data_IF_158198829004
#
_entry.id   IF_158198829004
#
_cell.length_a   1.000
_cell.length_b   1.000
_cell.length_c   1.000
_cell.angle_alpha   90.00
_cell.angle_beta   90.00
_cell.angle_gamma   90.00
#
_symmetry.space_group_name_H-M   'P 1'
#
loop_
_entity.id
_entity.type
_entity.pdbx_description
1 polymer ?
#
# COMPACT_ATOMS: atom_id res chain seq x y z
N UNK A 1 -13.10 -13.78 -9.15
CA UNK A 1 -12.29 -13.35 -8.67
C UNK A 1 -10.63 -13.61 -8.19
N UNK A 2 -9.79 -12.71 -8.11
CA UNK A 2 -8.43 -12.97 -7.90
C UNK A 2 -8.18 -12.63 -6.13
N UNK A 3 -6.97 -13.69 -5.35
CA UNK A 3 -6.54 -13.33 -4.35
C UNK A 3 -4.90 -12.75 -4.44
N UNK A 4 -4.81 -11.67 -3.57
CA UNK A 4 -3.80 -11.26 -3.15
C UNK A 4 -2.57 -11.96 -3.22
N UNK A 5 -1.23 -12.14 -3.39
CA UNK A 5 -0.52 -12.82 -2.57
C UNK A 5 0.67 -12.17 -1.55
N UNK A 6 1.95 -12.60 -1.20
CA UNK A 6 2.82 -12.21 -0.60
C UNK A 6 3.32 -11.16 -1.03
N UNK A 7 3.37 -9.80 0.07
CA UNK A 7 4.29 -8.44 -0.34
C UNK A 7 5.17 -8.20 0.43
N UNK A 8 6.13 -7.97 0.36
CA UNK A 8 7.42 -8.12 1.23
C UNK A 8 7.64 -6.11 1.48
N UNK A 9 8.02 -5.80 2.95
CA UNK A 9 8.21 -4.20 2.90
C UNK A 9 9.20 -4.29 3.94
N UNK A 10 9.84 -3.03 3.91
CA UNK A 10 11.21 -2.60 4.84
C UNK A 10 10.37 -2.50 6.58
N UNK A 11 10.65 -3.57 7.44
CA UNK A 11 10.20 -2.87 8.51
C UNK A 11 10.37 -2.39 9.64
N UNK A 12 11.63 -1.53 8.71
CA UNK A 12 12.48 -0.77 9.85
C UNK A 12 11.98 0.92 9.62
N UNK A 13 11.40 1.04 8.27
CA UNK A 13 10.68 2.08 8.18
C UNK A 13 9.26 2.29 8.13
N UNK A 14 8.60 3.51 7.70
CA UNK A 14 7.10 3.34 7.78
C UNK A 14 6.54 4.36 9.14
N UNK A 15 5.47 4.30 9.14
CA UNK A 15 4.41 4.74 9.77
C UNK A 15 4.39 4.18 11.11
N UNK A 16 4.92 4.81 12.33
CA UNK A 16 4.90 4.23 13.91
C UNK A 16 3.17 4.33 14.21
N UNK A 17 2.53 2.45 14.31
CA UNK A 17 1.36 2.85 14.54
C UNK A 17 1.07 2.30 16.53
N UNK A 18 1.90 1.34 16.76
CA UNK A 18 1.81 0.66 17.98
C UNK A 18 3.48 0.37 18.28
N UNK A 19 3.48 -0.57 19.47
CA UNK A 19 4.74 -0.83 20.20
C UNK A 19 4.85 -2.29 20.09
N UNK A 20 5.11 -2.80 20.56
CA UNK A 20 5.29 -4.51 20.88
C UNK A 20 4.63 -5.65 20.52
N UNK A 21 3.26 -5.01 20.60
CA UNK A 21 2.06 -5.73 21.12
C UNK A 21 1.77 -6.05 19.86
N UNK A 22 1.28 -7.24 19.31
CA UNK A 22 1.35 -8.10 17.84
C UNK A 22 -0.41 -7.72 17.73
N UNK A 23 -1.14 -7.60 19.14
CA UNK A 23 -2.91 -7.27 18.93
C UNK A 23 -3.09 -6.18 18.54
N UNK A 24 -2.55 -5.41 19.54
CA UNK A 24 -2.49 -3.61 19.54
C UNK A 24 -2.00 -3.53 18.08
N UNK A 25 -0.84 -4.19 17.25
CA UNK A 25 -0.72 -3.43 16.08
C UNK A 25 -2.00 -3.97 15.08
N UNK A 26 -2.32 -5.28 15.04
CA UNK A 26 -3.39 -5.66 14.26
C UNK A 26 -4.60 -4.70 14.89
N UNK A 27 -4.96 -4.34 15.08
CA UNK A 27 -5.90 -3.46 15.92
C UNK A 27 -5.74 -1.88 14.92
N UNK A 28 -4.71 -1.42 14.81
CA UNK A 28 -3.99 -0.09 14.82
C UNK A 28 -3.85 -0.42 13.45
N UNK A 29 -3.67 -1.26 12.56
CA UNK A 29 -3.50 -1.22 11.15
C UNK A 29 -4.75 -1.48 10.59
N UNK A 30 -5.47 -2.13 11.14
CA UNK A 30 -6.86 -2.43 10.60
C UNK A 30 -7.57 -0.97 10.85
N UNK A 31 -7.66 -0.18 11.61
CA UNK A 31 -8.13 1.06 12.37
C UNK A 31 -7.79 1.93 11.10
N UNK A 32 -6.09 2.08 10.90
CA UNK A 32 -5.04 3.01 9.66
C UNK A 32 -5.62 2.87 8.10
N UNK A 33 -6.51 1.52 7.54
CA UNK A 33 -7.09 1.07 6.89
C UNK A 33 -8.16 2.07 6.43
N UNK A 34 -9.02 1.25 7.78
CA UNK A 34 -10.57 2.22 7.83
C UNK A 34 -10.61 3.28 7.88
N UNK A 35 -9.56 4.43 8.20
CA UNK A 35 -9.82 5.86 8.61
C UNK A 35 -9.95 6.36 6.80
N UNK A 36 -9.19 6.13 5.96
CA UNK A 36 -9.05 6.03 4.77
C UNK A 36 -9.46 4.84 3.56
N UNK A 37 -10.28 4.20 4.04
CA UNK A 37 -10.54 3.10 3.47
C UNK A 37 -11.04 3.20 2.27
N UNK A 38 -9.83 2.28 1.28
CA UNK A 38 -9.62 2.42 -0.06
C UNK A 38 -11.01 1.71 -1.00
N UNK A 39 -11.56 1.21 -0.17
CA UNK A 39 -12.81 0.07 -1.17
C UNK A 39 -12.61 -1.27 0.09
N UNK A 40 -12.43 -1.67 0.70
CA UNK A 40 -12.57 -2.76 1.18
C UNK A 40 -13.56 -3.37 2.47
N UNK A 41 -14.23 -4.09 2.16
CA UNK A 41 -15.31 -4.31 3.13
C UNK A 41 -14.99 -5.80 3.49
N UNK A 42 -15.47 -5.71 5.07
CA UNK A 42 -15.24 -6.63 6.19
C UNK A 42 -14.08 -6.89 6.12
N UNK A 43 -12.98 -5.99 6.61
CA UNK A 43 -11.38 -6.12 6.55
C UNK A 43 -11.25 -6.63 8.27
N UNK A 44 -10.50 -7.89 7.84
CA UNK A 44 -9.91 -8.61 9.06
C UNK A 44 -8.57 -8.12 8.37
N UNK A 45 -7.45 -7.99 10.16
CA UNK A 45 -6.23 -7.98 10.40
C UNK A 45 -5.55 -8.57 10.92
N UNK A 46 -4.49 -9.52 10.74
CA UNK A 46 -3.38 -10.00 12.26
C UNK A 46 -2.36 -9.75 11.93
N UNK A 47 -1.74 -9.95 12.44
CA UNK A 47 -0.24 -9.69 12.83
C UNK A 47 0.75 -10.84 13.36
N UNK A 48 1.54 -11.19 12.98
CA UNK A 48 2.42 -12.16 13.70
C UNK A 48 4.11 -12.30 13.26
N UNK A 49 5.24 -11.81 13.79
CA UNK A 49 6.28 -12.07 13.86
C UNK A 49 6.86 -11.15 12.39
N UNK A 50 6.02 -9.58 12.41
CA UNK A 50 6.50 -8.59 11.32
C UNK A 50 5.40 -8.85 10.40
N UNK A 51 4.29 -10.11 10.24
CA UNK A 51 3.65 -10.46 8.81
C UNK A 51 2.07 -10.40 9.25
N UNK A 52 2.06 -9.10 8.69
CA UNK A 52 0.26 -8.78 8.75
C UNK A 52 -0.35 -9.34 7.81
N UNK A 53 -1.45 -10.25 7.96
CA UNK A 53 -2.50 -10.97 6.89
C UNK A 53 -3.53 -9.66 7.11
N UNK A 54 -4.30 -10.01 5.70
CA UNK A 54 -5.00 -9.25 5.56
C UNK A 54 -6.63 -9.93 4.60
N UNK A 55 -7.68 -9.72 5.20
CA UNK A 55 -8.80 -10.64 4.92
C UNK A 55 -9.93 -9.45 4.39
N UNK A 56 -10.46 -9.86 3.68
CA UNK A 56 -11.80 -9.34 3.06
C UNK A 56 -12.06 -9.07 1.84
N UNK A 57 -13.22 -8.65 1.30
CA UNK A 57 -13.44 -7.86 -0.19
C UNK A 57 -13.31 -6.52 -0.36
N UNK A 58 -12.07 -6.79 -1.60
CA UNK A 58 -11.95 -5.20 -2.37
C UNK A 58 -13.14 -4.73 -3.22
N UNK A 59 -13.77 -3.71 -3.36
CA UNK A 59 -14.34 -3.57 -4.42
C UNK A 59 -13.78 -3.63 -6.15
N UNK A 60 -12.23 -3.59 -5.92
CA UNK A 60 -11.25 -3.80 -7.00
C UNK A 60 -9.90 -3.95 -7.06
N UNK A 61 -8.83 -3.89 -8.14
CA UNK A 61 -7.67 -4.42 -7.57
C UNK A 61 -7.18 -3.16 -7.18
N UNK A 62 -7.59 -1.76 -7.49
CA UNK A 62 -7.00 -1.19 -7.11
C UNK A 62 -6.47 -0.76 -5.49
N UNK A 63 -7.78 -1.05 -4.61
CA UNK A 63 -8.44 -1.14 -3.46
C UNK A 63 -7.58 -2.34 -2.77
N UNK A 64 -7.32 -3.68 -3.13
CA UNK A 64 -6.30 -4.05 -2.75
C UNK A 64 -5.44 -3.83 -2.77
N UNK A 65 -4.66 -3.38 -3.88
CA UNK A 65 -3.53 -3.04 -3.80
C UNK A 65 -3.31 -1.36 -2.20
N UNK A 66 -4.26 -0.56 -2.66
CA UNK A 66 -3.90 0.30 -1.39
C UNK A 66 -3.82 -0.19 -0.02
N UNK A 67 -4.83 -0.87 0.08
CA UNK A 67 -4.76 -1.66 1.48
C UNK A 67 -3.58 -2.52 1.44
N UNK A 68 -3.08 -3.28 0.64
CA UNK A 68 -1.54 -4.22 1.05
C UNK A 68 -0.66 -2.77 1.52
N UNK A 69 -0.60 -1.60 1.07
CA UNK A 69 0.75 -0.63 0.70
C UNK A 69 0.24 -0.17 2.34
N UNK A 70 -1.30 0.07 2.50
CA UNK A 70 -1.01 1.05 3.88
C UNK A 70 -0.87 -0.04 5.12
N UNK A 71 -1.10 -1.18 5.22
CA UNK A 71 -0.30 -2.06 5.88
C UNK A 71 0.96 -2.66 6.04
N UNK A 72 1.42 -2.51 4.56
CA UNK A 72 2.67 -2.71 5.01
C UNK A 72 3.61 -1.64 5.03
N UNK A 73 3.36 -0.26 4.99
CA UNK A 73 4.07 0.93 4.86
C UNK A 73 4.22 1.30 6.53
N UNK A 74 3.68 0.34 7.33
CA UNK A 74 4.02 0.43 9.03
C UNK A 74 5.06 -0.21 9.57
N UNK A 75 5.44 0.78 10.58
CA UNK A 75 7.11 0.15 11.13
C UNK A 75 6.39 -0.98 12.16
N UNK A 76 7.56 -1.86 11.42
CA UNK A 76 7.24 -3.11 11.98
C UNK A 76 7.08 -4.58 11.23
N UNK A 77 6.51 -4.00 10.12
CA UNK A 77 5.34 -5.59 9.21
C UNK A 77 6.55 -5.36 8.27
N UNK A 78 7.27 -6.78 8.21
CA UNK A 78 8.44 -6.76 7.04
C UNK A 78 7.11 -7.32 6.00
N UNK A 79 5.97 -8.06 5.81
CA UNK A 79 5.54 -8.85 4.75
C UNK A 79 4.06 -8.47 5.34
N UNK A 80 3.06 -9.00 3.98
CA UNK A 80 2.06 -8.82 3.76
C UNK A 80 1.31 -9.96 3.50
N UNK A 81 0.36 -10.35 4.23
CA UNK A 81 -0.20 -11.75 3.15
C UNK A 81 -1.54 -11.60 2.78
N UNK A 82 -2.06 -11.39 1.72
CA UNK A 82 -2.98 -11.05 1.43
C UNK A 82 -3.76 -12.09 0.56
N UNK A 83 -4.12 -13.62 0.65
CA UNK A 83 -4.26 -14.55 -0.13
C UNK A 83 -5.96 -14.53 0.27
N UNK A 84 -6.66 -14.24 1.12
CA UNK A 84 -7.30 -14.23 1.02
C UNK A 84 -8.66 -12.93 1.42
N UNK A 85 -7.44 -11.75 0.96
CA UNK A 85 -8.00 -10.50 0.48
C UNK A 85 -8.32 -10.94 -1.38
N UNK A 86 -9.76 -10.75 -1.53
CA UNK A 86 -10.13 -11.15 -2.43
C UNK A 86 -10.66 -9.42 -3.71
N UNK A 87 -10.30 -9.55 -4.67
CA UNK A 87 -10.74 -8.57 -5.63
C UNK A 87 -10.97 -9.17 -6.86
N UNK A 88 -11.84 -8.21 -7.61
CA UNK A 88 -12.20 -8.90 -9.04
C UNK A 88 -11.21 -8.80 -9.87
N UNK A 89 -11.12 -9.03 -11.25
CA UNK A 89 -9.63 -9.13 -11.57
C UNK A 89 -9.82 -7.74 -12.11
N UNK A 90 -8.09 -6.98 -12.94
CA UNK A 90 -7.73 -6.03 -12.86
C UNK A 90 -8.30 -5.33 -14.03
N UNK A 91 -9.09 -4.47 -14.34
CA UNK A 91 -9.42 -3.70 -15.34
C UNK A 91 -8.45 -3.55 -16.41
N UNK A 92 -8.48 -3.12 -17.49
CA UNK A 92 -7.19 -3.18 -18.40
C UNK A 92 -6.55 -1.68 -17.95
N UNK A 93 -6.75 -1.02 -17.61
CA UNK A 93 -6.14 0.39 -17.45
C UNK A 93 -5.05 -0.16 -16.14
N UNK A 94 -5.86 -1.32 -15.43
CA UNK A 94 -4.95 -1.25 -13.86
C UNK A 94 -3.92 -2.00 -13.96
N UNK A 95 -3.93 -2.95 -15.47
CA UNK A 95 -2.75 -4.06 -15.27
C UNK A 95 -1.54 -3.14 -15.55
N UNK A 96 -0.59 -3.80 -15.15
CA UNK A 96 0.83 -3.49 -15.15
C UNK A 96 1.00 -2.45 -14.51
N UNK A 97 0.34 -2.00 -13.14
CA UNK A 97 0.90 -1.58 -12.10
C UNK A 97 2.34 -1.82 -11.89
N UNK A 98 3.05 -0.84 -11.70
CA UNK A 98 4.73 -1.26 -10.69
C UNK A 98 4.35 -0.93 -9.41
N UNK A 99 5.05 -1.68 -8.20
CA UNK A 99 5.37 -1.35 -7.29
C UNK A 99 6.35 -0.39 -7.06
N UNK A 100 6.65 0.60 -6.49
CA UNK A 100 8.07 1.35 -6.28
C UNK A 100 8.43 1.23 -5.02
N UNK A 101 9.50 1.58 -4.51
CA UNK A 101 9.80 1.06 -3.51
C UNK A 101 11.19 3.18 -3.40
N UNK A 102 10.37 3.82 -2.44
CA UNK A 102 10.98 5.19 -2.20
C UNK A 102 12.44 5.15 -1.58
N UNK A 103 13.21 5.98 -2.32
CA UNK A 103 14.70 5.98 -2.16
C UNK A 103 14.88 7.17 -1.39
N UNK A 104 15.95 7.67 -0.30
CA UNK A 104 16.19 8.37 0.04
C UNK A 104 16.53 9.90 -0.89
N UNK A 105 15.67 10.96 -1.01
CA UNK A 105 15.88 11.95 -1.78
C UNK A 105 14.96 11.66 -2.52
N UNK A 106 13.89 10.80 -2.75
CA UNK A 106 13.08 11.00 -4.14
C UNK A 106 11.99 11.82 -4.25
N UNK A 107 11.44 12.55 -4.70
CA UNK A 107 10.14 13.24 -5.04
C UNK A 107 9.49 12.35 -5.66
N UNK A 108 7.74 12.59 -5.47
CA UNK A 108 6.87 12.09 -7.14
C UNK A 108 6.72 12.84 -8.13
N UNK A 109 7.54 13.77 -8.60
CA UNK A 109 8.02 14.44 -9.48
C UNK A 109 8.94 13.81 -10.07
N UNK A 110 9.85 13.59 -9.19
CA UNK A 110 11.29 13.05 -9.95
C UNK A 110 11.12 11.52 -10.32
N UNK A 111 10.20 10.83 -9.81
CA UNK A 111 9.60 9.38 -10.12
C UNK A 111 8.88 9.37 -11.43
N UNK A 112 8.10 10.35 -11.58
CA UNK A 112 7.26 10.63 -12.51
C UNK A 112 7.97 10.70 -14.02
N UNK A 113 8.71 11.65 -13.69
CA UNK A 113 9.64 11.63 -15.03
C UNK A 113 11.26 10.88 -15.31
N UNK A 114 11.30 10.06 -14.24
CA UNK A 114 11.74 8.66 -14.46
C UNK A 114 10.74 7.62 -15.44
N UNK A 115 9.94 7.40 -14.65
CA UNK A 115 9.05 6.56 -15.29
C UNK A 115 7.89 6.82 -16.95
N UNK A 116 7.74 8.24 -16.67
CA UNK A 116 6.70 8.74 -17.77
C UNK A 116 7.47 9.65 -18.71
N UNK A 117 9.07 9.99 -18.26
CA UNK A 117 9.45 10.76 -19.10
C UNK A 117 9.12 12.70 -19.01
N UNK A 118 7.97 13.01 -17.81
CA UNK A 118 7.59 13.88 -17.77
C UNK A 118 7.06 14.29 -15.75
N UNK A 119 7.67 15.02 -15.36
CA UNK A 119 7.56 14.96 -14.26
C UNK A 119 6.23 15.87 -13.77
N UNK A 120 5.67 16.45 -14.44
CA UNK A 120 4.59 17.35 -14.32
C UNK A 120 2.82 15.81 -14.40
N UNK A 121 3.57 14.58 -14.86
CA UNK A 121 2.80 13.54 -14.66
C UNK A 121 2.41 12.95 -13.01
N UNK A 122 3.17 13.99 -12.05
CA UNK A 122 3.38 13.26 -10.48
C UNK A 122 1.49 13.21 -9.78
N UNK A 123 1.20 13.75 -10.50
CA UNK A 123 -0.06 13.60 -9.92
C UNK A 123 -0.81 12.05 -10.67
N UNK A 124 -0.88 11.65 -11.59
CA UNK A 124 -0.86 10.20 -12.01
C UNK A 124 -0.65 9.50 -10.70
N UNK A 125 0.63 9.60 -10.67
CA UNK A 125 0.94 9.17 -9.12
C UNK A 125 0.11 8.69 -7.84
N UNK A 126 -0.05 10.13 -7.35
CA UNK A 126 -0.51 10.70 -6.59
C UNK A 126 -2.07 10.02 -6.40
N UNK A 127 -2.59 10.51 -7.50
CA UNK A 127 -4.23 9.93 -7.34
C UNK A 127 -4.35 8.34 -7.00
N UNK A 128 -3.49 7.56 -7.79
CA UNK A 128 -3.32 6.33 -7.87
C UNK A 128 -2.93 5.81 -6.26
N UNK A 129 -2.05 6.22 -5.34
CA UNK A 129 -2.10 6.50 -4.13
C UNK A 129 -2.52 7.12 -3.18
N UNK A 130 -3.90 7.47 -3.54
CA UNK A 130 -4.26 8.67 -2.66
C UNK A 130 -4.68 7.98 -1.00
N UNK A 131 -5.48 7.24 -0.63
CA UNK A 131 -5.31 6.42 0.82
C UNK A 131 -3.85 5.89 1.26
N UNK A 132 -3.00 5.81 0.69
CA UNK A 132 -1.59 5.34 1.07
C UNK A 132 -0.74 6.65 1.11
N UNK A 133 -0.63 7.42 0.50
CA UNK A 133 0.28 8.68 0.63
C UNK A 133 -1.27 9.91 0.94
N UNK A 134 -0.78 10.53 1.58
CA UNK A 134 -2.48 11.75 2.10
C UNK A 134 -1.68 13.01 1.68
N UNK A 135 -0.50 13.24 1.18
CA UNK A 135 0.58 14.61 0.94
C UNK A 135 2.03 14.18 -0.28
N UNK A 136 1.75 14.72 -1.15
CA UNK A 136 2.73 14.43 -2.26
C UNK A 136 4.27 14.63 -1.77
N UNK A 137 3.97 15.80 -0.57
CA UNK A 137 5.51 15.97 -0.05
C UNK A 137 5.93 14.93 1.30
N UNK A 138 4.80 14.15 1.78
CA UNK A 138 5.07 13.10 2.77
C UNK A 138 5.16 11.45 2.82
N UNK A 139 6.15 11.74 1.56
CA UNK A 139 6.27 10.40 1.43
C UNK A 139 8.36 10.15 2.25
N UNK A 140 8.42 8.90 2.60
CA UNK A 140 9.39 8.58 3.14
C UNK A 140 10.38 7.34 2.19
N UNK A 141 11.48 7.26 2.36
CA UNK A 141 12.19 5.99 1.67
C UNK A 141 11.77 4.81 2.96
N UNK A 142 11.97 3.69 1.95
CA UNK A 142 11.45 2.46 2.48
C UNK A 142 10.05 2.18 1.87
N UNK A 143 8.93 3.10 2.07
CA UNK A 143 7.30 3.54 1.58
C UNK A 143 7.44 3.10 0.17
N UNK A 144 6.27 1.81 0.01
CA UNK A 144 5.91 0.95 -1.32
C UNK A 144 4.96 1.95 -1.80
N UNK A 145 4.64 2.16 -3.12
CA UNK A 145 3.91 2.84 -3.72
C UNK A 145 3.33 1.88 -5.17
N UNK A 146 2.35 2.75 -5.77
CA UNK A 146 1.95 2.08 -7.10
C UNK A 146 2.73 2.72 -7.85
N UNK A 147 2.78 2.72 -9.19
CA UNK A 147 2.90 3.21 -9.96
C UNK A 147 2.21 2.92 -11.14
N UNK A 148 1.30 3.45 -11.26
CA UNK A 148 0.13 3.35 -12.97
C UNK A 148 1.20 3.39 -14.02
N UNK A 149 0.44 2.14 -15.34
CA UNK A 149 1.10 2.82 -16.39
C UNK A 149 0.56 4.06 -17.30
N UNK A 150 2.06 4.23 -18.09
CA UNK A 150 1.70 5.45 -18.69
C UNK A 150 0.50 5.89 -19.96
#
# INVERSE_FOLDING_TARGET
RETMGLFDFASDLGNKLFGDDEQEGADKIKEHIEEDNPGVEGLEVSLEDGVATLKGSAKDQAAAEKAILMAGNVLGVQEVKADELEAPPAAEAEQNVTFYEIQKGDTLWAIANEHYGDGNKYNRIFDANREVIKNPDLIFPGQKIRIPPA
#
